data_IF_172399989133
#
_entry.id   IF_172399989133
#
_cell.length_a   1.000
_cell.length_b   1.000
_cell.length_c   1.000
_cell.angle_alpha   90.00
_cell.angle_beta   90.00
_cell.angle_gamma   90.00
#
_symmetry.space_group_name_H-M   'P 1'
#
loop_
_entity.id
_entity.type
_entity.pdbx_description
1 polymer ?
#
# COMPACT_ATOMS: atom_id res chain seq x y z
N UNK A 1 22.25 15.58 -20.04
CA UNK A 1 20.94 14.98 -18.34
C UNK A 1 20.49 13.62 -19.60
N UNK A 2 20.28 12.46 -18.34
CA UNK A 2 20.17 11.61 -19.17
C UNK A 2 18.46 11.08 -19.15
N UNK A 3 17.78 11.46 -20.45
CA UNK A 3 16.75 11.53 -21.10
C UNK A 3 15.85 9.76 -20.66
N UNK A 4 15.19 9.81 -19.15
CA UNK A 4 14.86 8.95 -18.59
C UNK A 4 13.49 9.49 -18.29
N UNK A 5 12.29 8.28 -18.54
CA UNK A 5 11.03 8.39 -18.07
C UNK A 5 10.94 8.78 -16.41
N UNK A 6 9.46 9.08 -15.83
CA UNK A 6 9.47 9.27 -14.63
C UNK A 6 9.22 7.67 -14.54
N UNK A 7 9.61 7.07 -12.92
CA UNK A 7 9.09 5.99 -12.81
C UNK A 7 7.77 5.92 -11.62
N UNK A 8 7.05 4.84 -12.09
CA UNK A 8 5.79 5.42 -11.35
C UNK A 8 5.45 4.21 -10.16
N UNK A 9 5.72 4.62 -8.93
CA UNK A 9 5.66 3.71 -7.73
C UNK A 9 4.55 3.69 -6.90
N UNK A 10 3.96 3.02 -6.04
CA UNK A 10 2.80 3.06 -5.48
C UNK A 10 3.06 4.14 -4.81
N UNK A 11 3.87 4.98 -4.04
CA UNK A 11 4.33 6.15 -2.99
C UNK A 11 3.99 7.53 -3.91
N UNK A 12 3.80 7.36 -5.06
CA UNK A 12 3.32 8.56 -6.57
C UNK A 12 1.82 8.36 -6.37
N UNK A 13 1.42 7.47 -6.23
CA UNK A 13 0.20 6.93 -6.55
C UNK A 13 -0.28 6.57 -5.25
N UNK A 14 -0.46 6.11 -4.38
CA UNK A 14 -1.20 6.79 -2.84
C UNK A 14 -1.52 7.70 -2.20
N UNK A 15 -2.51 8.16 -1.98
CA UNK A 15 -3.23 9.03 -1.38
C UNK A 15 -3.35 8.72 0.02
N UNK A 16 -4.89 7.80 0.33
CA UNK A 16 -5.23 7.58 1.68
C UNK A 16 -6.06 6.28 1.43
N UNK A 17 -6.84 5.68 2.54
CA UNK A 17 -7.46 4.39 2.57
C UNK A 17 -8.53 5.39 2.96
N UNK A 18 -8.74 6.38 3.56
CA UNK A 18 -9.84 7.04 3.85
C UNK A 18 -11.08 7.20 2.74
N UNK A 19 -12.39 7.34 3.30
CA UNK A 19 -13.10 7.49 2.30
C UNK A 19 -13.95 8.56 2.47
N UNK A 20 -13.12 10.07 1.65
CA UNK A 20 -13.32 10.87 1.46
C UNK A 20 -13.11 11.79 0.12
N UNK A 21 -13.81 13.21 0.24
CA UNK A 21 -13.36 14.15 -0.66
C UNK A 21 -11.30 14.45 -0.85
N UNK A 22 -11.09 14.70 -1.92
CA UNK A 22 -9.62 15.11 -2.06
C UNK A 22 -9.85 17.19 -0.95
N UNK A 23 -8.65 16.57 -0.81
CA UNK A 23 -8.22 17.99 0.26
C UNK A 23 -8.20 19.10 -1.09
N UNK A 24 -7.75 20.75 -0.32
CA UNK A 24 -7.81 21.36 -1.70
C UNK A 24 -6.15 21.57 -2.40
N UNK A 25 -5.51 21.06 -1.27
CA UNK A 25 -4.10 20.87 -1.87
C UNK A 25 -4.35 19.49 -3.17
N UNK A 26 -4.46 18.46 -2.79
CA UNK A 26 -4.76 17.61 -3.68
C UNK A 26 -5.35 17.99 -4.98
N UNK A 27 -6.52 18.41 -4.82
CA UNK A 27 -7.55 19.11 -6.07
C UNK A 27 -6.44 20.46 -6.86
N UNK A 28 -5.52 20.79 -6.21
CA UNK A 28 -4.42 21.64 -7.28
C UNK A 28 -3.51 20.75 -7.79
N UNK A 29 -3.57 19.46 -6.94
CA UNK A 29 -2.39 18.73 -7.87
C UNK A 29 -3.06 17.96 -8.66
N UNK A 30 -4.11 17.92 -9.35
CA UNK A 30 -5.01 17.26 -10.01
C UNK A 30 -5.81 15.90 -9.83
N UNK A 31 -6.01 15.54 -8.29
CA UNK A 31 -6.81 14.99 -7.99
C UNK A 31 -8.46 15.15 -7.95
N UNK A 32 -8.96 14.21 -8.58
CA UNK A 32 -10.88 14.27 -9.23
C UNK A 32 -11.38 13.42 -7.65
N UNK A 33 -12.83 13.75 -7.75
CA UNK A 33 -13.22 13.85 -6.29
C UNK A 33 -13.58 11.89 -6.78
N UNK A 34 -13.65 11.35 -7.59
CA UNK A 34 -13.44 9.50 -7.85
C UNK A 34 -12.40 9.07 -7.89
N UNK A 35 -11.22 9.99 -6.96
CA UNK A 35 -9.68 9.43 -6.83
C UNK A 35 -9.81 7.94 -6.67
N UNK A 36 -10.57 7.71 -5.73
CA UNK A 36 -10.65 6.28 -4.97
C UNK A 36 -9.25 5.97 -3.99
N UNK A 37 -8.34 7.07 -3.00
CA UNK A 37 -7.70 7.17 -2.31
C UNK A 37 -6.20 6.62 -3.03
N UNK A 38 -6.57 7.29 -4.58
CA UNK A 38 -4.93 6.73 -5.49
C UNK A 38 -5.02 8.02 -6.56
N UNK A 39 -3.85 8.64 -6.25
CA UNK A 39 -3.52 10.13 -7.50
C UNK A 39 -3.52 9.83 -8.83
N UNK A 40 -3.99 9.71 -9.62
CA UNK A 40 -4.26 9.53 -11.17
C UNK A 40 -2.59 9.93 -11.80
N UNK A 41 -2.48 8.74 -12.60
CA UNK A 41 -0.71 8.96 -12.93
C UNK A 41 -0.90 9.44 -14.45
N UNK A 42 -1.76 9.27 -15.22
CA UNK A 42 -2.10 9.65 -16.30
C UNK A 42 -1.55 8.15 -16.96
N UNK A 43 -1.42 7.26 -16.69
CA UNK A 43 -1.17 5.68 -16.90
C UNK A 43 -2.58 4.89 -16.50
N UNK A 44 -3.18 4.40 -17.55
CA UNK A 44 -4.62 4.10 -17.21
C UNK A 44 -4.46 2.51 -16.83
N UNK A 45 -3.08 2.06 -17.06
CA UNK A 45 -2.91 0.55 -16.45
C UNK A 45 -2.36 0.58 -15.21
N UNK A 46 -1.42 1.71 -15.12
CA UNK A 46 -1.19 1.77 -13.31
C UNK A 46 -2.37 2.17 -12.64
N UNK A 47 -2.57 3.31 -13.38
CA UNK A 47 -4.17 3.81 -12.07
C UNK A 47 -5.09 2.22 -12.09
N UNK A 48 -5.45 1.41 -13.37
CA UNK A 48 -6.37 0.37 -12.75
C UNK A 48 -5.59 -0.56 -12.15
N UNK A 49 -4.78 -0.87 -11.78
CA UNK A 49 -3.64 -1.72 -11.29
C UNK A 49 -4.00 -1.67 -9.85
N UNK A 50 -3.48 -0.27 -9.30
CA UNK A 50 -3.55 0.27 -8.11
C UNK A 50 -4.73 0.14 -7.17
N UNK A 51 -5.99 0.56 -8.34
CA UNK A 51 -7.58 0.24 -7.71
C UNK A 51 -8.04 -0.96 -7.69
N UNK A 52 -7.60 -1.67 -8.35
CA UNK A 52 -7.67 -3.39 -7.75
C UNK A 52 -7.18 -3.96 -6.84
N UNK A 53 -5.76 -3.71 -6.53
CA UNK A 53 -5.17 -3.69 -5.40
C UNK A 53 -5.65 -3.15 -4.32
N UNK A 54 -6.19 -1.66 -4.21
CA UNK A 54 -7.64 -1.28 -2.93
C UNK A 54 -8.75 -2.15 -2.72
N UNK A 55 -9.48 -2.03 -4.35
CA UNK A 55 -10.54 -3.36 -3.88
C UNK A 55 -10.26 -4.23 -3.39
N UNK A 56 -9.12 -5.31 -3.83
CA UNK A 56 -9.30 -6.96 -3.55
C UNK A 56 -7.95 -7.29 -2.48
N UNK A 57 -7.34 -6.14 -1.77
CA UNK A 57 -6.03 -6.30 -0.77
C UNK A 57 -5.07 -7.00 -1.65
N UNK A 58 -4.83 -7.84 -0.51
CA UNK A 58 -3.50 -8.62 -1.15
C UNK A 58 -3.87 -10.03 -2.49
N UNK A 59 -4.01 -10.32 -3.27
CA UNK A 59 -3.75 -11.03 -4.28
C UNK A 59 -2.75 -11.89 -5.20
N UNK A 60 -2.76 -12.76 -5.72
CA UNK A 60 -1.82 -12.86 -7.15
C UNK A 60 -1.27 -11.80 -8.56
N UNK A 61 -0.63 -12.26 -8.82
CA UNK A 61 -0.57 -11.04 -10.28
C UNK A 61 -1.15 -11.67 -11.24
N UNK A 62 -1.58 -12.74 -11.17
CA UNK A 62 -2.48 -13.80 -12.03
C UNK A 62 -4.24 -13.33 -12.20
N UNK A 63 -4.26 -13.04 -10.71
CA UNK A 63 -5.47 -12.34 -10.15
C UNK A 63 -5.83 -11.51 -10.79
N UNK A 64 -4.93 -10.15 -10.79
CA UNK A 64 -5.18 -9.54 -11.05
C UNK A 64 -5.04 -8.95 -12.73
N UNK A 65 -4.09 -9.64 -13.21
CA UNK A 65 -4.01 -9.72 -14.90
C UNK A 65 -5.39 -10.73 -15.53
N UNK A 66 -5.97 -11.33 -14.63
CA UNK A 66 -7.19 -11.78 -15.02
C UNK A 66 -8.79 -10.67 -15.16
N UNK A 67 -8.45 -10.13 -14.09
CA UNK A 67 -9.72 -8.52 -14.00
C UNK A 67 -9.13 -7.70 -15.11
N UNK A 68 -8.06 -7.40 -15.52
CA UNK A 68 -7.59 -6.68 -16.58
C UNK A 68 -7.68 -7.29 -17.73
N UNK A 69 -7.78 -8.56 -18.17
CA UNK A 69 -7.88 -8.84 -19.50
C UNK A 69 -6.66 -9.20 -19.81
N UNK A 70 -5.61 -9.11 -19.32
CA UNK A 70 -4.10 -9.22 -20.02
C UNK A 70 -3.52 -10.65 -19.65
N UNK A 71 -2.51 -11.00 -19.98
CA UNK A 71 -1.55 -12.10 -19.10
C UNK A 71 -0.86 -11.90 -18.12
N UNK A 72 -0.53 -12.81 -17.33
CA UNK A 72 0.24 -12.39 -16.23
C UNK A 72 1.94 -12.03 -16.49
N UNK A 73 2.50 -12.82 -17.36
CA UNK A 73 3.52 -11.83 -17.97
C UNK A 73 3.39 -10.40 -18.58
N UNK A 74 2.32 -10.15 -19.09
CA UNK A 74 2.27 -8.87 -20.26
C UNK A 74 2.41 -7.87 -18.67
N UNK A 75 1.13 -8.50 -17.71
CA UNK A 75 1.18 -7.47 -16.39
C UNK A 75 2.56 -7.29 -15.88
N UNK A 76 2.92 -8.15 -16.00
CA UNK A 76 4.50 -7.78 -14.83
C UNK A 76 5.51 -7.24 -15.45
N UNK A 77 5.44 -7.39 -17.13
CA UNK A 77 5.85 -6.34 -17.87
C UNK A 77 5.88 -5.43 -18.24
N UNK A 78 4.89 -4.66 -18.05
CA UNK A 78 4.23 -3.44 -18.15
C UNK A 78 4.53 -2.27 -16.82
N UNK A 79 4.30 -3.73 -16.11
CA UNK A 79 4.20 -2.80 -14.22
C UNK A 79 5.91 -2.69 -14.40
N UNK A 80 6.76 -3.34 -14.77
CA UNK A 80 7.97 -3.21 -14.39
C UNK A 80 8.69 -1.99 -15.67
N UNK A 81 8.19 -2.12 -16.18
CA UNK A 81 8.33 -0.89 -17.41
C UNK A 81 8.03 0.52 -17.06
N UNK A 82 7.14 0.59 -16.56
CA UNK A 82 6.38 1.99 -15.67
C UNK A 82 7.23 2.29 -14.39
N UNK A 83 7.69 1.20 -13.68
CA UNK A 83 7.83 1.27 -12.22
C UNK A 83 9.01 1.19 -12.06
N UNK A 84 9.97 0.39 -12.80
CA UNK A 84 11.86 -0.54 -12.44
C UNK A 84 11.42 -1.56 -11.63
N UNK A 85 10.00 -2.02 -11.28
CA UNK A 85 9.71 -3.11 -10.22
C UNK A 85 8.63 -3.83 -10.63
N UNK A 86 8.91 -5.14 -10.17
CA UNK A 86 7.83 -6.38 -10.25
C UNK A 86 6.65 -5.48 -9.45
N UNK A 87 5.53 -6.62 -10.63
CA UNK A 87 4.49 -6.12 -9.64
C UNK A 87 3.86 -6.56 -8.55
N UNK A 88 4.60 -7.71 -8.34
CA UNK A 88 4.35 -8.18 -7.02
C UNK A 88 4.69 -7.52 -5.59
N UNK A 89 6.51 -6.41 -5.81
CA UNK A 89 6.65 -5.91 -5.12
C UNK A 89 5.81 -4.36 -5.08
N UNK A 90 5.56 -3.95 -6.57
CA UNK A 90 4.63 -2.60 -6.34
C UNK A 90 3.66 -3.17 -5.91
N UNK A 91 2.38 -3.64 -5.48
CA UNK A 91 1.26 -4.42 -5.00
C UNK A 91 1.90 -4.76 -3.04
N UNK A 92 3.17 -4.93 -2.94
CA UNK A 92 3.48 -5.14 -2.09
C UNK A 92 3.47 -4.24 -1.19
N UNK A 93 4.47 -2.68 -1.98
CA UNK A 93 4.46 -1.77 -1.16
C UNK A 93 3.24 -0.96 -1.54
N UNK A 94 2.31 -0.89 -2.05
CA UNK A 94 1.17 -0.09 -1.97
C UNK A 94 0.02 -0.52 -0.81
N UNK A 95 0.06 -2.14 -0.21
CA UNK A 95 -0.19 -2.51 0.36
C UNK A 95 0.42 -2.35 1.87
N UNK A 96 1.32 -2.12 2.14
CA UNK A 96 2.38 -1.70 3.06
C UNK A 96 1.81 0.20 3.33
N UNK A 97 1.75 0.96 2.34
CA UNK A 97 0.90 2.33 2.34
C UNK A 97 -0.35 2.03 3.16
N UNK A 98 -1.09 1.22 2.47
CA UNK A 98 -2.03 1.07 3.36
C UNK A 98 -1.87 0.88 4.88
N UNK A 99 -1.45 -0.09 5.06
CA UNK A 99 -1.08 -1.06 6.42
C UNK A 99 -0.70 0.42 7.27
N UNK A 100 0.34 1.27 6.92
CA UNK A 100 0.84 1.82 7.61
C UNK A 100 -0.22 3.23 8.10
N UNK A 101 -0.88 3.54 7.24
CA UNK A 101 -1.79 4.72 7.52
C UNK A 101 -2.91 4.40 8.54
N UNK A 102 -3.20 2.90 8.20
CA UNK A 102 -4.70 2.30 8.67
C UNK A 102 -4.22 1.93 10.36
N UNK A 103 -2.88 1.86 10.54
CA UNK A 103 -2.36 1.86 11.88
C UNK A 103 -2.08 2.62 12.35
N UNK A 104 -1.48 3.92 11.92
CA UNK A 104 -1.66 5.49 12.58
C UNK A 104 -2.98 6.02 12.49
N UNK A 105 -3.48 6.14 11.54
CA UNK A 105 -4.82 7.02 11.36
C UNK A 105 -6.35 6.87 12.14
N UNK A 106 -6.23 5.04 12.37
CA UNK A 106 -7.47 4.62 12.92
C UNK A 106 -7.45 3.68 13.78
N UNK A 107 -8.40 3.10 14.70
CA UNK A 107 -8.03 2.36 16.14
C UNK A 107 -9.02 1.36 15.45
N UNK A 108 -8.82 0.90 14.52
CA UNK A 108 -8.90 -0.55 13.64
C UNK A 108 -8.12 -1.57 14.69
N UNK A 109 -8.96 -2.65 14.73
CA UNK A 109 -7.37 -3.63 15.10
C UNK A 109 -6.81 -4.20 14.00
N UNK A 110 -5.78 -4.88 14.49
CA UNK A 110 -4.63 -5.80 13.76
C UNK A 110 -5.42 -6.58 13.08
N UNK A 111 -6.38 -8.09 13.59
CA UNK A 111 -6.95 -8.42 12.74
C UNK A 111 -8.09 -7.80 11.62
N UNK A 112 -8.63 -6.59 12.60
CA UNK A 112 -9.66 -6.73 11.13
C UNK A 112 -8.47 -5.76 9.75
N UNK A 113 -7.12 -4.81 10.24
CA UNK A 113 -6.56 -4.29 9.35
C UNK A 113 -6.30 -5.50 8.73
N UNK A 114 -5.42 -6.64 9.00
CA UNK A 114 -5.07 -7.75 8.28
C UNK A 114 -6.05 -8.52 7.13
N UNK A 115 -7.39 -8.63 7.75
CA UNK A 115 -8.52 -9.21 6.85
C UNK A 115 -8.70 -7.92 5.48
N UNK A 116 -8.75 -6.87 5.98
CA UNK A 116 -9.01 -5.75 5.15
C UNK A 116 -8.07 -5.63 4.13
N UNK A 117 -6.85 -5.68 4.07
CA UNK A 117 -5.54 -6.17 3.42
C UNK A 117 -5.31 -7.15 2.74
N UNK A 118 -6.80 -8.03 2.88
CA UNK A 118 -6.47 -9.44 2.06
C UNK A 118 -5.79 -10.52 2.35
N UNK A 119 -4.64 -10.18 3.80
CA UNK A 119 -4.48 -11.52 4.14
C UNK A 119 -4.95 -12.45 4.75
N UNK A 120 -4.51 -13.68 5.04
CA UNK A 120 -5.37 -14.85 4.92
C UNK A 120 -5.16 -14.93 6.57
N UNK A 121 -3.79 -14.47 7.41
CA UNK A 121 -4.38 -14.84 8.65
C UNK A 121 -3.60 -13.44 9.14
N UNK A 122 -3.74 -13.21 10.52
CA UNK A 122 -2.78 -11.96 10.99
C UNK A 122 -1.78 -12.25 11.47
N UNK A 123 -1.49 -13.81 11.58
CA UNK A 123 0.13 -13.46 11.85
C UNK A 123 1.03 -13.53 10.34
N UNK A 124 0.41 -13.64 9.10
CA UNK A 124 1.10 -13.35 7.89
C UNK A 124 1.13 -12.26 7.65
N UNK A 125 -0.09 -11.14 7.99
CA UNK A 125 0.17 -9.91 8.05
C UNK A 125 1.20 -9.33 9.20
N UNK A 126 1.44 -9.61 10.29
CA UNK A 126 2.42 -8.93 11.07
C UNK A 126 3.91 -9.72 10.63
N UNK A 127 4.36 -10.73 10.13
CA UNK A 127 5.26 -11.32 9.23
C UNK A 127 5.62 -9.98 8.42
N UNK A 128 4.77 -10.25 7.70
CA UNK A 128 4.67 -9.41 6.16
C UNK A 128 5.14 -7.98 6.60
N UNK A 129 4.45 -7.35 7.67
CA UNK A 129 4.44 -5.69 8.10
C UNK A 129 6.14 -5.85 8.77
N UNK A 130 6.38 -6.50 9.79
CA UNK A 130 7.61 -6.56 10.78
C UNK A 130 9.12 -6.53 9.35
N UNK A 131 8.72 -7.10 8.52
CA UNK A 131 9.83 -7.55 7.26
C UNK A 131 9.99 -6.37 6.71
N UNK A 132 9.26 -5.42 6.66
CA UNK A 132 9.24 -4.64 5.53
C UNK A 132 9.46 -2.85 6.70
N UNK A 133 9.39 -3.33 7.88
CA UNK A 133 9.31 -1.89 8.69
C UNK A 133 10.33 -2.01 10.02
N UNK A 134 10.97 -3.00 9.98
CA UNK A 134 11.70 -3.95 10.94
C UNK A 134 10.87 -3.61 12.29
N UNK A 135 9.88 -3.34 12.67
CA UNK A 135 8.63 -3.02 13.40
C UNK A 135 7.55 -3.90 14.11
N UNK A 136 6.70 -4.16 15.11
CA UNK A 136 5.16 -5.22 14.84
C UNK A 136 4.37 -3.82 14.67
N UNK A 137 3.06 -4.19 13.86
CA UNK A 137 2.11 -3.30 13.91
C UNK A 137 1.45 -2.69 14.91
N UNK A 138 1.94 -3.51 16.45
CA UNK A 138 1.59 -2.85 17.59
C UNK A 138 2.20 -1.45 17.88
N UNK A 139 3.36 -1.75 18.20
CA UNK A 139 4.58 -1.20 18.23
C UNK A 139 4.81 0.24 17.21
N UNK A 140 4.62 0.00 16.06
CA UNK A 140 4.18 1.10 14.87
C UNK A 140 3.44 2.11 15.65
N UNK A 141 2.15 1.54 15.44
CA UNK A 141 0.94 2.57 16.33
C UNK A 141 0.92 2.77 17.57
N UNK A 142 1.69 2.08 18.69
CA UNK A 142 2.24 3.41 20.16
C UNK A 142 3.22 4.14 19.58
N UNK A 143 4.17 3.80 19.23
CA UNK A 143 5.26 5.09 18.19
C UNK A 143 4.77 5.98 17.61
N UNK A 144 3.55 6.03 16.64
CA UNK A 144 3.40 7.18 16.38
C UNK A 144 1.98 7.83 17.09
N UNK A 145 1.78 7.38 18.23
CA UNK A 145 0.88 7.93 18.94
C UNK A 145 1.72 8.77 20.14
N UNK A 146 2.66 7.84 20.65
CA UNK A 146 3.83 8.08 21.70
C UNK A 146 5.17 8.65 21.51
N UNK A 147 5.73 9.32 20.56
CA UNK A 147 7.30 9.30 19.92
C UNK A 147 8.32 9.58 21.18
N UNK A 148 8.65 8.84 21.28
CA UNK A 148 10.35 8.66 21.79
C UNK A 148 9.88 7.27 23.34
N UNK A 149 8.99 7.27 23.16
CA UNK A 149 8.60 5.74 24.48
C UNK A 149 9.47 4.62 23.86
N UNK A 150 10.32 4.21 24.67
CA UNK A 150 11.13 2.90 24.85
C UNK A 150 10.48 1.65 25.34
N UNK A 151 9.60 1.75 24.76
CA UNK A 151 8.58 0.49 25.08
C UNK A 151 9.08 -0.87 25.01
N UNK A 152 10.39 -1.06 24.97
CA UNK A 152 10.99 -2.76 24.44
C UNK A 152 11.43 -2.81 25.82
N UNK A 153 11.79 -1.48 26.50
CA UNK A 153 12.14 -1.83 27.97
C UNK A 153 10.89 -2.00 29.34
N UNK A 154 9.96 -1.78 28.54
CA UNK A 154 8.65 -1.77 29.30
C UNK A 154 8.46 -3.21 29.40
N UNK A 155 8.30 -3.74 28.28
CA UNK A 155 7.80 -5.02 28.32
C UNK A 155 9.03 -5.70 27.91
N UNK A 156 9.38 -6.39 29.05
CA UNK A 156 9.97 -7.60 28.69
C UNK A 156 9.08 -8.80 27.69
N UNK A 157 9.66 -9.17 26.60
CA UNK A 157 9.44 -10.31 25.95
C UNK A 157 10.83 -11.16 25.92
N UNK A 158 11.09 -12.07 25.93
CA UNK A 158 11.99 -13.15 26.61
C UNK A 158 12.73 -13.62 25.68
N UNK A 159 14.12 -13.36 26.10
CA UNK A 159 14.82 -13.89 24.50
C UNK A 159 14.73 -15.18 23.50
#
# INVERSE_FOLDING_TARGET
MEEKYKQIIPEDVFITTADRKPTEEERWLGVTDDFNGNRPTGNNFVDLFAYLIRKYGRKDTCFYARIMGVKTEDLNMAIRAMSGISGWEWRNRYLLLEAKELLEESNMQINDISAKLGFSQPSVFTKFFQANTHSQPWEWRINKKEPGKNWKKTYHWGE
#
